data_IF_932002385744
#
_entry.id   IF_932002385744
#
_cell.length_a   1.000
_cell.length_b   1.000
_cell.length_c   1.000
_cell.angle_alpha   90.00
_cell.angle_beta   90.00
_cell.angle_gamma   90.00
#
_symmetry.space_group_name_H-M   'P 1'
#
loop_
_entity.id
_entity.type
_entity.pdbx_description
1 polymer ?
#
# COMPACT_ATOMS: atom_id res chain seq x y z
N UNK A 1 -52.42 4.77 -8.35
CA UNK A 1 -50.68 5.05 -8.69
C UNK A 1 -50.10 3.96 -8.55
N UNK A 2 -49.67 3.17 -9.39
CA UNK A 2 -48.44 2.21 -8.51
C UNK A 2 -47.29 2.31 -8.92
N UNK A 3 -46.43 2.71 -7.74
CA UNK A 3 -45.41 2.85 -7.19
C UNK A 3 -44.52 1.55 -7.63
N UNK A 4 -43.35 1.11 -8.37
CA UNK A 4 -42.32 -0.36 -9.13
C UNK A 4 -41.48 -0.06 -7.57
N UNK A 5 -42.09 -1.31 -6.80
CA UNK A 5 -40.82 -1.86 -5.69
C UNK A 5 -39.91 -2.67 -6.65
N UNK A 6 -38.59 -2.16 -6.38
CA UNK A 6 -37.31 -2.78 -6.69
C UNK A 6 -37.27 -4.26 -5.83
N UNK A 7 -38.22 -5.28 -6.77
CA UNK A 7 -37.81 -6.90 -6.02
C UNK A 7 -37.06 -7.46 -6.54
N UNK A 8 -35.83 -7.06 -5.57
CA UNK A 8 -34.40 -8.21 -6.03
C UNK A 8 -34.87 -9.70 -5.98
N UNK A 9 -35.37 -10.09 -6.88
CA UNK A 9 -35.41 -11.70 -7.85
C UNK A 9 -33.92 -12.58 -7.40
N UNK A 10 -33.75 -13.80 -6.34
CA UNK A 10 -32.66 -14.53 -6.10
C UNK A 10 -31.66 -14.27 -7.10
N UNK A 11 -30.51 -14.15 -5.84
CA UNK A 11 -29.56 -14.94 -5.68
C UNK A 11 -29.50 -15.74 -5.10
N UNK A 12 -28.36 -16.89 -4.68
CA UNK A 12 -28.39 -17.65 -3.40
C UNK A 12 -28.12 -17.27 -2.61
N UNK A 13 -29.04 -16.95 -1.57
CA UNK A 13 -28.50 -15.27 -0.51
C UNK A 13 -27.78 -15.97 0.77
N UNK A 14 -27.45 -17.48 0.77
CA UNK A 14 -27.08 -17.88 2.05
C UNK A 14 -25.96 -19.08 1.71
N UNK A 15 -25.02 -18.94 0.66
CA UNK A 15 -23.96 -20.38 0.68
C UNK A 15 -23.10 -20.38 1.75
N UNK A 16 -23.05 -19.58 2.41
CA UNK A 16 -21.98 -19.43 3.83
C UNK A 16 -22.38 -18.72 4.61
N UNK A 17 -22.66 -19.84 5.52
CA UNK A 17 -22.77 -18.66 7.16
C UNK A 17 -21.86 -18.23 7.69
N UNK A 18 -22.43 -17.32 7.70
CA UNK A 18 -21.56 -15.60 7.92
C UNK A 18 -21.22 -15.51 9.89
N UNK A 19 -20.06 -15.85 10.25
CA UNK A 19 -19.97 -16.19 11.37
C UNK A 19 -19.76 -14.55 11.69
N UNK A 20 -20.90 -14.04 12.84
CA UNK A 20 -20.45 -12.89 13.43
C UNK A 20 -19.09 -12.15 13.80
N UNK A 21 -18.04 -13.32 14.26
CA UNK A 21 -16.94 -12.86 14.80
C UNK A 21 -16.08 -12.82 13.56
N UNK A 22 -16.21 -13.49 12.37
CA UNK A 22 -15.31 -13.35 10.90
C UNK A 22 -15.82 -11.84 10.15
N UNK A 23 -17.04 -11.92 10.25
CA UNK A 23 -17.71 -10.40 9.90
C UNK A 23 -17.52 -9.13 11.27
N UNK A 24 -17.18 -9.36 12.11
CA UNK A 24 -16.73 -8.50 12.91
C UNK A 24 -15.24 -7.97 12.54
N UNK A 25 -14.53 -9.11 12.57
CA UNK A 25 -12.53 -8.97 12.45
C UNK A 25 -12.66 -8.40 10.63
N UNK A 26 -13.38 -8.63 10.21
CA UNK A 26 -13.29 -8.32 8.72
C UNK A 26 -13.11 -6.72 8.71
N UNK A 27 -14.80 -6.29 9.32
CA UNK A 27 -14.85 -4.72 9.70
C UNK A 27 -14.03 -3.95 10.27
N UNK A 28 -13.20 -4.57 11.13
CA UNK A 28 -12.05 -3.99 12.57
C UNK A 28 -10.91 -3.37 10.93
N UNK A 29 -10.61 -4.32 10.55
CA UNK A 29 -9.47 -3.91 9.27
C UNK A 29 -9.96 -2.60 8.20
N UNK A 30 -11.64 -2.85 7.39
CA UNK A 30 -11.55 -1.99 6.71
C UNK A 30 -12.06 -0.37 7.59
N UNK A 31 -12.56 -0.44 8.82
CA UNK A 31 -13.27 0.91 9.56
C UNK A 31 -11.82 1.12 10.31
N UNK A 32 -10.55 1.12 10.19
CA UNK A 32 -9.47 0.93 11.53
C UNK A 32 -9.08 2.59 10.93
N UNK A 33 -9.05 3.11 9.48
CA UNK A 33 -9.02 4.19 9.51
C UNK A 33 -10.12 5.30 10.15
N UNK A 34 -11.03 5.04 10.31
CA UNK A 34 -11.88 6.16 11.30
C UNK A 34 -11.57 5.96 12.57
N UNK A 35 -11.07 5.10 13.59
CA UNK A 35 -10.65 4.81 14.71
C UNK A 35 -9.20 5.13 14.92
N UNK A 36 -8.03 5.60 13.93
CA UNK A 36 -7.11 6.15 13.72
C UNK A 36 -6.65 6.62 14.76
N UNK A 37 -5.64 7.23 15.18
CA UNK A 37 -5.34 8.58 16.48
C UNK A 37 -3.71 8.59 15.85
N UNK A 38 -3.32 9.84 15.87
CA UNK A 38 -1.99 10.49 16.33
C UNK A 38 -1.31 10.05 17.52
N UNK A 39 -0.26 9.21 17.51
CA UNK A 39 0.45 8.97 18.50
C UNK A 39 1.72 9.32 18.69
N UNK A 40 2.66 9.44 19.32
CA UNK A 40 3.46 9.52 19.35
C UNK A 40 4.70 8.58 18.36
N UNK A 41 4.28 7.43 18.73
CA UNK A 41 4.70 6.14 17.62
C UNK A 41 4.50 6.39 16.59
N UNK A 42 2.73 6.63 15.96
CA UNK A 42 2.28 6.19 14.61
C UNK A 42 2.78 7.88 13.64
N UNK A 43 2.84 8.73 14.36
CA UNK A 43 3.39 10.35 13.73
C UNK A 43 4.80 9.71 13.29
N UNK A 44 5.70 9.08 14.21
CA UNK A 44 7.02 8.58 14.27
C UNK A 44 7.56 7.98 12.91
N UNK A 45 6.57 6.92 12.69
CA UNK A 45 6.44 5.56 11.50
C UNK A 45 6.01 6.52 10.20
N UNK A 46 5.04 7.19 10.12
CA UNK A 46 4.59 8.05 9.31
C UNK A 46 5.42 8.70 9.16
N UNK A 47 6.13 9.91 9.52
CA UNK A 47 7.69 10.47 8.55
C UNK A 47 8.48 9.69 8.24
N UNK A 48 8.94 8.59 8.68
CA UNK A 48 9.67 7.81 8.29
C UNK A 48 9.29 7.17 6.61
N UNK A 49 8.39 6.63 6.78
CA UNK A 49 8.09 5.95 5.64
C UNK A 49 7.33 6.68 4.63
N UNK A 50 7.02 7.71 4.83
CA UNK A 50 6.53 9.02 4.08
C UNK A 50 7.67 9.79 3.75
N UNK A 51 8.29 10.42 4.21
CA UNK A 51 9.52 11.02 4.18
C UNK A 51 11.37 10.99 4.39
N UNK A 52 11.30 9.94 5.14
CA UNK A 52 12.91 9.59 5.45
C UNK A 52 13.01 8.60 4.03
N UNK A 53 11.82 7.67 3.72
CA UNK A 53 12.35 6.62 2.57
C UNK A 53 12.88 7.05 1.17
N UNK A 54 11.26 7.61 0.97
CA UNK A 54 11.55 8.83 -0.23
C UNK A 54 12.61 8.94 -0.30
N UNK A 55 12.81 10.34 0.20
CA UNK A 55 14.33 11.16 0.01
C UNK A 55 15.16 10.78 -0.02
N UNK A 56 15.89 9.33 0.84
CA UNK A 56 16.62 8.70 1.12
C UNK A 56 16.87 7.85 -0.16
N UNK A 57 16.04 7.70 -0.36
CA UNK A 57 16.05 6.69 -2.37
C UNK A 57 16.39 7.99 -3.01
N UNK A 58 15.50 8.88 -3.10
CA UNK A 58 15.31 9.83 -3.92
C UNK A 58 17.46 10.70 -4.13
N UNK A 59 17.37 10.52 -2.99
CA UNK A 59 18.82 11.37 -2.93
C UNK A 59 20.16 10.49 -3.96
N UNK A 60 20.15 9.36 -3.26
CA UNK A 60 20.55 7.79 -3.82
C UNK A 60 20.61 7.89 -5.64
N UNK A 61 19.36 7.75 -5.43
CA UNK A 61 19.19 7.32 -7.15
C UNK A 61 19.93 8.85 -7.72
N UNK A 62 19.49 10.24 -7.43
CA UNK A 62 20.01 11.27 -8.15
C UNK A 62 21.92 11.56 -7.88
N UNK A 63 22.06 10.92 -6.65
CA UNK A 63 23.43 10.92 -7.22
C UNK A 63 24.34 9.81 -7.43
N UNK A 64 23.61 8.95 -7.90
CA UNK A 64 24.39 7.52 -8.72
C UNK A 64 23.61 7.40 -9.98
N UNK A 65 22.57 8.35 -10.86
CA UNK A 65 22.04 8.32 -12.09
C UNK A 65 23.46 8.29 -12.58
N UNK A 66 23.52 7.92 -14.10
CA UNK A 66 24.52 8.10 -15.23
C UNK A 66 26.27 7.27 -14.46
N UNK A 67 26.27 7.36 -13.26
CA UNK A 67 27.58 6.94 -12.37
C UNK A 67 28.37 5.87 -13.22
N UNK A 68 27.36 4.67 -13.39
CA UNK A 68 27.39 3.34 -13.60
C UNK A 68 27.06 2.68 -14.87
N UNK A 69 27.95 2.35 -15.60
CA UNK A 69 27.27 1.63 -16.82
C UNK A 69 28.10 0.37 -16.91
N UNK A 70 27.16 -0.72 -17.30
CA UNK A 70 27.53 -2.22 -17.19
C UNK A 70 27.64 -2.73 -18.73
N UNK A 71 27.37 -1.16 -19.80
CA UNK A 71 27.22 -1.84 -21.14
C UNK A 71 28.86 -2.01 -22.15
N UNK A 72 29.02 -3.27 -22.24
CA UNK A 72 30.34 -3.92 -22.77
C UNK A 72 30.97 -3.92 -22.26
N UNK A 73 31.07 -4.11 -20.62
CA UNK A 73 31.96 -4.19 -19.70
C UNK A 73 33.00 -5.65 -19.74
N UNK A 74 34.20 -5.59 -19.43
CA UNK A 74 34.96 -6.75 -19.31
C UNK A 74 35.55 -6.77 -18.26
N UNK A 75 36.16 -8.17 -17.85
CA UNK A 75 36.43 -8.37 -16.31
C UNK A 75 37.99 -7.45 -16.16
N UNK A 76 38.11 -7.09 -15.23
CA UNK A 76 39.31 -5.79 -15.10
C UNK A 76 38.60 -3.84 -15.65
N UNK A 77 37.39 -4.10 -16.40
CA UNK A 77 37.16 -2.63 -16.62
C UNK A 77 36.16 -2.15 -15.57
N UNK A 78 36.91 -0.42 -15.30
CA UNK A 78 36.21 0.50 -14.83
C UNK A 78 34.90 0.82 -15.27
N UNK A 79 33.68 0.38 -13.98
CA UNK A 79 32.40 0.65 -14.32
C UNK A 79 31.97 2.16 -14.13
N UNK A 80 32.43 2.23 -13.02
CA UNK A 80 32.37 4.12 -12.94
C UNK A 80 32.57 4.76 -14.14
N UNK A 81 31.79 5.46 -14.13
CA UNK A 81 32.08 6.94 -15.30
C UNK A 81 32.30 8.28 -14.61
N UNK A 82 32.52 8.37 -13.48
CA UNK A 82 32.81 9.60 -13.04
C UNK A 82 34.20 9.79 -13.33
#
# INVERSE_FOLDING_TARGET
MFRPTLRRMAGHANSVHMDPALVKYANMFVKRHEYFRWTPRTAWLTVIYVLAIPAGVTYVAYGTEGKYMMRGKLRGDTIAEF
#
